data_IF_370848290132
#
_entry.id   IF_370848290132
#
_cell.length_a   1.000
_cell.length_b   1.000
_cell.length_c   1.000
_cell.angle_alpha   90.00
_cell.angle_beta   90.00
_cell.angle_gamma   90.00
#
_symmetry.space_group_name_H-M   'P 1'
#
loop_
_entity.id
_entity.type
_entity.pdbx_description
1 polymer ?
#
# COMPACT_ATOMS: atom_id res chain seq x y z
N UNK A 1 -11.74 3.05 -4.84
CA UNK A 1 -10.66 3.58 -3.17
C UNK A 1 -11.20 2.30 -1.92
N UNK A 2 -12.26 2.46 -1.69
CA UNK A 2 -12.37 1.28 -0.71
C UNK A 2 -11.86 -0.04 -0.41
N UNK A 3 -12.10 -0.58 -1.72
CA UNK A 3 -11.74 -2.28 -1.89
C UNK A 3 -10.52 -2.09 -2.09
N UNK A 4 -9.79 -1.98 -3.51
CA UNK A 4 -8.31 -2.34 -3.80
C UNK A 4 -7.52 -1.21 -3.31
N UNK A 5 -7.63 -0.03 -2.92
CA UNK A 5 -7.23 0.87 -2.61
C UNK A 5 -6.58 0.91 -1.10
N UNK A 6 -7.60 0.12 -0.32
CA UNK A 6 -7.22 0.13 0.99
C UNK A 6 -5.77 -0.94 1.46
N UNK A 7 -5.62 -1.83 0.33
CA UNK A 7 -4.68 -2.50 0.46
C UNK A 7 -3.19 -1.83 0.42
N UNK A 8 -3.35 -0.87 -0.37
CA UNK A 8 -2.69 0.45 -0.68
C UNK A 8 -2.35 1.25 0.70
N UNK A 9 -3.09 1.68 0.65
CA UNK A 9 -3.46 2.87 1.90
C UNK A 9 -2.89 2.00 3.50
N UNK A 10 -3.40 0.76 3.54
CA UNK A 10 -2.76 -0.05 4.47
C UNK A 10 -0.83 0.15 4.54
N UNK A 11 -0.61 -0.30 3.50
CA UNK A 11 0.91 -0.47 3.52
C UNK A 11 1.57 0.84 3.68
N UNK A 12 1.44 1.88 3.04
CA UNK A 12 1.07 3.23 3.29
C UNK A 12 1.39 4.05 5.06
N UNK A 13 0.04 3.43 6.01
CA UNK A 13 -0.40 4.23 6.62
C UNK A 13 0.63 3.16 7.76
N UNK A 14 1.01 1.92 8.01
CA UNK A 14 1.93 1.55 8.32
C UNK A 14 3.01 2.22 8.13
N UNK A 15 4.44 2.06 7.50
CA UNK A 15 5.30 2.80 6.67
C UNK A 15 5.04 4.59 7.38
N UNK A 16 4.40 5.38 7.08
CA UNK A 16 4.51 6.68 7.84
C UNK A 16 3.40 7.33 8.40
N UNK A 17 2.94 6.46 9.52
CA UNK A 17 2.14 6.50 10.46
C UNK A 17 0.80 6.79 10.11
N UNK A 18 -0.10 7.85 10.97
CA UNK A 18 -1.06 8.78 10.43
C UNK A 18 -0.89 9.90 9.49
N UNK A 19 -1.63 10.22 8.41
CA UNK A 19 -1.51 11.26 7.59
C UNK A 19 -1.97 12.50 8.65
N UNK A 20 -1.54 13.65 7.94
CA UNK A 20 -1.84 15.13 8.65
C UNK A 20 -3.25 15.49 8.04
N UNK A 21 -3.73 14.80 6.91
CA UNK A 21 -4.71 15.30 5.80
C UNK A 21 -4.84 14.44 4.89
N UNK A 22 -5.93 14.01 4.48
CA UNK A 22 -6.44 13.62 3.12
C UNK A 22 -7.34 13.84 2.23
N UNK A 23 -7.15 14.13 0.74
CA UNK A 23 -8.13 14.84 -0.01
C UNK A 23 -8.27 13.89 -1.30
N UNK A 24 -9.39 12.76 -1.05
CA UNK A 24 -10.08 13.00 -2.16
C UNK A 24 -10.15 13.03 -3.40
N UNK A 25 -10.65 12.37 -4.15
CA UNK A 25 -10.91 12.89 -5.74
C UNK A 25 -11.45 11.64 -6.36
N UNK A 26 -12.75 11.83 -5.97
CA UNK A 26 -14.06 10.25 -6.71
C UNK A 26 -14.73 10.18 -7.65
N UNK A 27 -14.22 9.08 -8.82
CA UNK A 27 -15.82 9.68 -9.61
C UNK A 27 -16.23 8.40 -9.99
N UNK A 28 -17.22 8.41 -10.20
CA UNK A 28 -18.12 7.27 -11.22
C UNK A 28 -17.77 7.69 -12.95
N UNK A 29 -17.71 6.79 -13.82
CA UNK A 29 -17.59 6.77 -15.04
C UNK A 29 -17.92 5.32 -15.54
N UNK A 30 -18.37 4.51 -15.09
CA UNK A 30 -18.78 3.61 -16.22
C UNK A 30 -20.53 3.05 -15.47
N UNK A 31 -21.11 2.52 -16.82
CA UNK A 31 -22.51 2.76 -16.64
C UNK A 31 -22.44 1.42 -15.80
N UNK A 32 -22.34 1.12 -14.50
CA UNK A 32 -22.77 -0.25 -13.68
C UNK A 32 -24.01 0.90 -12.81
N UNK A 33 -25.22 -0.35 -12.75
CA UNK A 33 -26.41 0.09 -12.16
C UNK A 33 -25.86 0.03 -10.26
N UNK A 34 -24.97 0.78 -10.23
CA UNK A 34 -24.68 1.05 -8.51
C UNK A 34 -24.25 2.94 -8.62
N UNK A 35 -24.16 3.10 -7.36
CA UNK A 35 -23.32 4.48 -6.78
C UNK A 35 -22.19 4.38 -6.69
N UNK A 36 -21.46 3.24 -6.85
CA UNK A 36 -19.69 3.28 -6.17
C UNK A 36 -18.83 3.97 -7.35
N UNK A 37 -17.86 4.26 -6.76
CA UNK A 37 -16.66 5.23 -7.45
C UNK A 37 -15.71 4.62 -8.20
N UNK A 38 -15.68 4.20 -9.49
CA UNK A 38 -14.57 3.25 -10.32
C UNK A 38 -13.69 4.28 -10.43
N UNK A 39 -13.21 5.58 -10.63
CA UNK A 39 -12.03 6.04 -11.00
C UNK A 39 -11.60 6.88 -9.85
N UNK A 40 -10.83 6.68 -9.49
CA UNK A 40 -10.62 7.50 -7.49
C UNK A 40 -9.27 7.46 -7.30
N UNK A 41 -8.96 8.61 -6.96
CA UNK A 41 -7.22 9.18 -6.21
C UNK A 41 -7.44 9.67 -4.77
N UNK A 42 -6.65 9.65 -4.19
CA UNK A 42 -6.40 9.93 -2.46
C UNK A 42 -5.33 10.45 -2.48
N UNK A 43 -4.87 11.40 -2.07
CA UNK A 43 -3.49 12.47 -1.98
C UNK A 43 -3.51 12.65 -0.50
N UNK A 44 -2.51 11.65 0.33
CA UNK A 44 -2.26 11.80 1.89
C UNK A 44 -1.18 12.72 2.35
N UNK A 45 -1.24 13.98 2.97
CA UNK A 45 -0.35 14.89 3.35
C UNK A 45 0.29 14.63 5.14
N UNK A 46 1.69 13.54 4.71
CA UNK A 46 2.33 13.89 5.94
C UNK A 46 3.88 15.07 6.45
N UNK A 47 3.81 14.91 7.75
CA UNK A 47 4.37 16.29 7.53
C UNK A 47 6.16 15.93 6.63
N UNK A 48 6.21 15.50 6.31
CA UNK A 48 7.31 15.61 5.31
C UNK A 48 7.42 14.25 4.10
N UNK A 49 6.45 13.94 3.54
CA UNK A 49 6.01 13.24 2.69
C UNK A 49 4.69 13.22 2.04
N UNK A 50 4.26 13.03 0.68
CA UNK A 50 3.23 13.09 0.15
C UNK A 50 3.16 11.66 -0.29
N UNK A 51 1.89 11.15 -0.21
CA UNK A 51 1.21 9.39 -0.64
C UNK A 51 0.38 10.16 -1.28
N UNK A 52 -0.16 9.27 -2.30
CA UNK A 52 -0.82 9.21 -3.90
C UNK A 52 -1.13 7.46 -3.98
N UNK A 53 -2.48 7.69 -3.78
CA UNK A 53 -3.18 6.01 -4.12
C UNK A 53 -3.87 5.95 -5.30
N UNK A 54 -3.96 5.55 -5.77
CA UNK A 54 -4.77 6.36 -7.64
C UNK A 54 -5.31 4.71 -8.09
N UNK A 55 -6.57 4.60 -8.33
CA UNK A 55 -6.85 3.09 -8.34
C UNK A 55 -8.60 3.50 -9.37
N UNK A 56 -8.38 2.36 -10.23
CA UNK A 56 -9.44 2.22 -11.27
C UNK A 56 -10.15 1.29 -11.72
N UNK A 57 -11.47 0.90 -11.51
CA UNK A 57 -11.75 -0.46 -11.95
C UNK A 57 -12.49 -0.38 -13.55
N UNK A 58 -12.03 0.75 -13.88
CA UNK A 58 -12.36 0.69 -15.45
C UNK A 58 -11.01 0.01 -16.15
N UNK A 59 -9.89 -0.18 -15.51
CA UNK A 59 -8.85 -0.66 -16.32
C UNK A 59 -8.73 -2.17 -16.45
N UNK A 60 -9.07 -2.54 -17.89
CA UNK A 60 -8.78 -3.72 -18.31
C UNK A 60 -7.67 -4.94 -18.17
N UNK A 61 -6.62 -4.14 -17.45
CA UNK A 61 -5.56 -4.81 -17.53
C UNK A 61 -4.82 -4.23 -15.95
N UNK A 62 -5.49 -3.59 -15.33
CA UNK A 62 -5.29 -3.49 -13.99
C UNK A 62 -4.30 -4.07 -13.02
N UNK A 63 -4.82 -5.24 -12.85
CA UNK A 63 -4.28 -6.31 -12.28
C UNK A 63 -2.84 -6.55 -12.44
N UNK A 64 -2.17 -6.23 -13.89
CA UNK A 64 -0.95 -6.43 -14.20
C UNK A 64 -0.17 -4.78 -13.98
N UNK A 65 -0.49 -3.60 -13.13
CA UNK A 65 0.11 -2.60 -13.09
C UNK A 65 0.16 -2.06 -11.63
N UNK A 66 -0.42 -3.23 -10.46
CA UNK A 66 -0.95 -2.95 -9.34
C UNK A 66 1.30 -2.94 -9.05
N UNK A 67 1.34 -1.68 -8.13
CA UNK A 67 2.74 -1.39 -7.67
C UNK A 67 2.67 -1.03 -6.76
N UNK A 68 3.80 -0.55 -5.83
CA UNK A 68 3.94 0.26 -4.65
C UNK A 68 5.03 0.90 -4.59
N UNK A 69 5.48 2.35 -4.55
CA UNK A 69 6.85 2.98 -4.88
C UNK A 69 7.17 3.58 -3.54
N UNK A 70 8.06 3.49 -3.00
CA UNK A 70 8.44 4.84 -2.38
C UNK A 70 9.33 5.18 -2.93
N UNK A 71 9.91 6.82 -2.83
CA UNK A 71 10.56 7.57 -3.39
C UNK A 71 11.12 8.76 -2.19
N UNK A 72 12.50 8.95 -2.12
CA UNK A 72 13.32 9.34 -1.23
C UNK A 72 14.48 10.02 -2.11
N UNK A 73 14.73 11.11 -0.80
CA UNK A 73 16.32 11.98 -1.63
C UNK A 73 17.19 10.96 -1.99
N UNK A 74 17.62 9.94 -1.49
CA UNK A 74 18.37 8.85 -2.34
C UNK A 74 18.06 8.05 -3.10
N UNK A 75 16.99 8.10 -3.89
CA UNK A 75 16.66 7.08 -4.49
C UNK A 75 15.04 6.29 -4.38
N UNK A 76 14.83 5.35 -4.96
CA UNK A 76 13.18 5.10 -4.94
C UNK A 76 13.32 3.46 -4.49
N UNK A 77 12.66 2.96 -4.27
CA UNK A 77 12.12 2.03 -3.71
C UNK A 77 10.66 1.12 -4.82
N UNK A 78 10.56 0.13 -5.72
CA UNK A 78 9.72 -0.55 -6.57
C UNK A 78 9.50 -1.51 -6.95
N UNK A 79 7.93 -1.84 -5.20
CA UNK A 79 7.17 -2.99 -5.99
C UNK A 79 6.51 -3.07 -7.16
N UNK A 80 6.59 -3.69 -8.45
CA UNK A 80 6.17 -3.63 -9.77
C UNK A 80 5.92 -4.96 -10.47
N UNK A 81 5.01 -6.38 -10.33
CA UNK A 81 3.79 -6.20 -9.79
C UNK A 81 4.26 -6.43 -8.55
N UNK A 82 2.62 -6.03 -7.56
CA UNK A 82 2.98 -6.54 -6.29
C UNK A 82 2.64 -7.93 -6.26
N UNK A 83 2.07 -8.91 -7.05
CA UNK A 83 2.04 -10.22 -7.02
C UNK A 83 1.87 -10.94 -8.29
N UNK A 84 3.40 -11.98 -8.80
CA UNK A 84 3.94 -12.18 -7.91
C UNK A 84 5.19 -11.19 -7.70
N UNK A 85 5.38 -10.82 -6.44
CA UNK A 85 6.13 -9.31 -5.62
C UNK A 85 8.12 -9.46 -6.49
N UNK A 86 7.84 -8.27 -7.51
CA UNK A 86 8.95 -7.99 -8.20
C UNK A 86 9.50 -6.52 -7.65
N UNK A 87 10.81 -6.54 -6.62
CA UNK A 87 11.26 -5.15 -5.94
C UNK A 87 12.80 -4.62 -6.52
N UNK A 88 12.53 -3.58 -7.53
CA UNK A 88 13.26 -3.22 -7.69
C UNK A 88 13.96 -1.72 -6.99
N UNK A 89 15.27 -1.28 -6.48
CA UNK A 89 15.86 -0.35 -5.93
C UNK A 89 16.54 -0.20 -6.74
N UNK A 90 16.55 1.57 -6.83
CA UNK A 90 17.51 2.39 -7.24
C UNK A 90 17.86 3.20 -6.92
N UNK A 91 19.27 3.48 -6.44
CA UNK A 91 20.01 4.47 -5.47
C UNK A 91 21.05 5.38 -6.33
N UNK A 92 20.91 6.87 -5.57
CA UNK A 92 21.91 7.61 -6.03
C UNK A 92 23.17 7.16 -5.59
N UNK A 93 23.18 6.59 -4.26
CA UNK A 93 24.23 6.61 -3.60
C UNK A 93 24.40 5.19 -2.54
N UNK A 94 24.86 4.29 -2.45
CA UNK A 94 24.98 3.41 -2.12
C UNK A 94 24.50 3.18 -0.40
N UNK A 95 23.42 2.27 -0.18
CA UNK A 95 23.14 2.02 1.43
C UNK A 95 22.46 1.06 1.89
N UNK A 96 22.46 0.51 3.32
CA UNK A 96 22.74 -0.30 3.67
C UNK A 96 23.32 -1.87 2.90
N UNK A 97 22.63 -2.42 2.59
CA UNK A 97 23.10 -3.70 1.74
C UNK A 97 22.96 -3.21 0.20
N UNK A 98 22.39 -2.24 -0.19
CA UNK A 98 22.52 -2.06 -1.35
C UNK A 98 23.25 -1.17 -2.08
N UNK A 99 23.59 -0.94 -3.38
CA UNK A 99 24.85 -1.12 -4.33
C UNK A 99 23.91 0.55 -5.13
N UNK A 100 24.62 1.48 -5.76
CA UNK A 100 24.41 2.48 -6.06
C UNK A 100 24.06 1.92 -7.53
N UNK A 101 22.74 2.52 -7.95
CA UNK A 101 22.02 2.68 -9.43
C UNK A 101 20.92 0.99 -9.43
N UNK A 102 20.51 0.95 -10.23
CA UNK A 102 19.29 0.46 -10.45
C UNK A 102 19.57 -1.57 -9.79
N UNK A 103 18.99 -1.91 -9.23
CA UNK A 103 19.31 -3.36 -9.05
C UNK A 103 17.90 -3.87 -8.32
N UNK A 104 17.72 -5.12 -8.74
CA UNK A 104 16.27 -6.30 -8.58
C UNK A 104 16.70 -6.69 -6.70
N UNK A 105 16.35 -6.81 -6.11
CA UNK A 105 15.78 -7.48 -4.84
C UNK A 105 15.41 -8.79 -5.03
N UNK A 106 16.22 -9.43 -4.75
CA UNK A 106 15.85 -11.02 -4.18
C UNK A 106 14.62 -10.81 -3.13
N UNK A 107 13.49 -11.38 -3.27
CA UNK A 107 12.50 -11.46 -2.15
C UNK A 107 12.32 -13.11 -1.63
N UNK A 108 12.34 -13.33 -0.66
CA UNK A 108 11.67 -14.78 -0.30
C UNK A 108 9.85 -15.30 -1.44
N UNK A 109 10.30 -16.78 -1.38
CA UNK A 109 9.02 -16.90 -2.22
C UNK A 109 8.11 -17.00 -1.14
N UNK A 110 6.69 -15.66 -1.63
CA UNK A 110 5.19 -15.42 -1.38
C UNK A 110 4.94 -16.87 -0.93
N UNK A 111 4.01 -16.98 0.15
CA UNK A 111 3.06 -17.87 -0.09
C UNK A 111 2.09 -17.53 0.53
N UNK A 112 0.80 -17.08 -0.04
CA UNK A 112 -0.14 -16.10 0.66
C UNK A 112 -0.91 -16.95 1.27
N UNK A 113 -0.93 -15.87 2.60
CA UNK A 113 -1.43 -15.93 3.85
C UNK A 113 -0.48 -16.77 5.03
N UNK A 114 -0.18 -17.22 4.45
CA UNK A 114 1.20 -18.81 5.24
C UNK A 114 1.30 -18.10 6.68
N UNK A 115 2.09 -17.12 6.50
CA UNK A 115 2.71 -16.74 7.56
C UNK A 115 1.85 -15.56 8.95
N UNK A 116 0.67 -14.90 8.00
CA UNK A 116 -0.18 -14.21 8.53
C UNK A 116 -0.99 -15.23 9.29
N UNK A 117 -1.40 -16.62 9.06
CA UNK A 117 -1.99 -17.74 10.02
C UNK A 117 -1.04 -18.21 10.65
N UNK A 118 0.31 -18.04 10.83
CA UNK A 118 1.31 -18.35 11.72
C UNK A 118 1.12 -17.42 12.91
N UNK A 119 1.81 -16.56 12.01
CA UNK A 119 1.49 -15.28 13.18
C UNK A 119 0.14 -15.14 14.34
N UNK A 120 -1.10 -14.94 13.50
CA UNK A 120 -2.27 -15.13 14.41
C UNK A 120 -2.36 -16.30 14.83
N UNK A 121 -1.55 -17.57 14.92
CA UNK A 121 -2.01 -18.69 15.67
C UNK A 121 -0.86 -18.59 17.10
N UNK A 122 0.33 -18.01 16.77
CA UNK A 122 1.23 -17.26 18.00
C UNK A 122 0.62 -16.28 18.83
N UNK A 123 -0.26 -15.72 18.12
CA UNK A 123 -1.36 -14.58 19.28
C UNK A 123 -2.04 -15.08 20.25
N UNK A 124 -3.08 -15.82 19.55
CA UNK A 124 -4.15 -16.97 20.11
C UNK A 124 -3.51 -17.99 21.06
N UNK A 125 -2.37 -18.02 20.77
CA UNK A 125 -1.25 -18.94 21.59
C UNK A 125 -0.80 -18.32 23.14
N UNK A 126 -0.78 -16.80 23.29
CA UNK A 126 -0.19 -16.38 24.20
C UNK A 126 1.48 -15.98 23.63
N UNK A 127 1.99 -16.82 22.71
CA UNK A 127 3.46 -17.00 21.97
C UNK A 127 4.13 -15.38 21.79
N UNK A 128 3.15 -14.55 20.94
CA UNK A 128 4.12 -12.91 20.72
C UNK A 128 2.13 -12.40 20.50
N UNK A 129 2.29 -10.97 20.67
CA UNK A 129 1.15 -10.30 20.33
C UNK A 129 0.90 -9.85 19.27
N UNK A 130 0.25 -9.82 18.37
CA UNK A 130 -0.25 -9.16 16.76
C UNK A 130 0.77 -7.75 16.36
N UNK A 131 1.08 -8.29 15.32
CA UNK A 131 2.48 -7.64 14.80
C UNK A 131 1.64 -6.32 14.45
N UNK A 132 0.19 -6.05 14.05
CA UNK A 132 -0.30 -4.95 14.47
C UNK A 132 -1.50 -4.65 15.11
N UNK A 133 -1.45 -3.63 16.48
CA UNK A 133 -2.14 -3.33 16.88
C UNK A 133 -3.21 -3.01 16.56
N UNK A 134 -4.71 -3.05 17.65
CA UNK A 134 -5.50 -2.13 17.30
C UNK A 134 -6.04 -1.07 17.25
N UNK A 135 -4.72 -0.11 17.84
CA UNK A 135 -4.95 1.17 16.94
C UNK A 135 -4.21 1.51 16.17
N UNK A 136 -3.09 0.90 15.57
CA UNK A 136 -3.08 0.80 14.03
C UNK A 136 -3.62 0.52 12.77
N UNK A 137 -4.63 -0.68 13.14
CA UNK A 137 -5.84 -1.23 12.28
C UNK A 137 -7.01 -0.22 12.26
N UNK A 138 -7.46 0.61 13.57
CA UNK A 138 -8.07 1.63 13.49
C UNK A 138 -7.92 2.76 13.15
N UNK A 139 -6.50 3.10 12.97
CA UNK A 139 -6.19 4.40 12.01
C UNK A 139 -6.09 4.18 10.80
N UNK A 140 -5.74 3.31 10.27
CA UNK A 140 -5.36 2.54 8.87
C UNK A 140 -7.43 2.35 8.27
N UNK A 141 -8.48 1.88 9.20
CA UNK A 141 -9.64 1.73 8.80
C UNK A 141 -9.81 3.47 8.94
N UNK A 142 -9.39 4.36 9.44
CA UNK A 142 -10.02 5.81 9.36
C UNK A 142 -9.67 6.44 8.15
N UNK A 143 -8.65 6.47 7.92
CA UNK A 143 -7.71 6.90 6.71
C UNK A 143 -8.58 6.21 5.46
N UNK A 144 -9.00 4.91 5.17
CA UNK A 144 -9.71 4.34 4.24
C UNK A 144 -11.10 4.47 4.44
N UNK A 145 -11.77 5.27 5.21
CA UNK A 145 -12.90 6.05 5.07
C UNK A 145 -13.05 7.13 4.41
N UNK A 146 -12.40 8.01 4.87
CA UNK A 146 -11.80 9.43 4.59
C UNK A 146 -11.53 9.42 3.37
N UNK A 147 -10.31 8.39 2.85
CA UNK A 147 -10.21 8.44 1.45
C UNK A 147 -11.14 7.88 0.60
N UNK A 148 -11.92 7.01 0.87
CA UNK A 148 -12.67 6.43 0.03
C UNK A 148 -13.96 7.33 0.03
N UNK A 149 -14.49 8.10 0.63
CA UNK A 149 -15.43 9.00 0.79
C UNK A 149 -17.27 8.35 1.64
N UNK A 150 -16.56 6.94 2.36
CA UNK A 150 -17.54 6.47 2.88
C UNK A 150 -18.10 6.89 4.56
#
# INVERSE_FOLDING_TARGET
MFELGSHIIDQMVLLMGRPDRITPFLKKHGAFPDNLTDNTIAVFEFPRALGVVIGSALDPSGSRYRSFVVSGSNGTATMSPIEPPRLTVDLHKAAGPYHKGVQAVELPKYQRFADDFVEFARAIRGEAPLLVTPHEDLVVQECIIEASGM
#
